data_IF_792824470957
#
_entry.id   IF_792824470957
#
_cell.length_a   1.000
_cell.length_b   1.000
_cell.length_c   1.000
_cell.angle_alpha   90.00
_cell.angle_beta   90.00
_cell.angle_gamma   90.00
#
_symmetry.space_group_name_H-M   'P 1'
#
loop_
_entity.id
_entity.type
_entity.pdbx_description
1 polymer ?
#
# COMPACT_ATOMS: atom_id res chain seq x y z
N UNK A 1 -27.28 -6.96 87.48
CA UNK A 1 -25.30 -6.92 87.44
C UNK A 1 -24.76 -7.71 86.44
N UNK A 2 -24.56 -7.50 85.36
CA UNK A 2 -23.54 -8.09 84.34
C UNK A 2 -24.14 -8.23 83.04
N UNK A 3 -23.90 -7.63 82.00
CA UNK A 3 -24.13 -7.86 80.31
C UNK A 3 -23.25 -9.01 79.93
N UNK A 4 -23.99 -10.11 79.16
CA UNK A 4 -23.03 -10.73 77.93
C UNK A 4 -23.42 -10.47 76.68
N UNK A 5 -22.94 -9.98 76.04
CA UNK A 5 -23.24 -9.70 74.53
C UNK A 5 -23.60 -10.83 73.42
N UNK A 6 -24.04 -10.66 72.67
CA UNK A 6 -24.33 -11.73 70.96
C UNK A 6 -23.05 -11.35 70.20
N UNK A 7 -22.57 -12.36 69.71
CA UNK A 7 -21.69 -12.17 68.86
C UNK A 7 -21.82 -13.15 67.25
N UNK A 8 -22.52 -13.22 66.36
CA UNK A 8 -23.44 -13.80 65.59
C UNK A 8 -21.91 -13.45 64.60
N UNK A 9 -20.93 -14.55 64.18
CA UNK A 9 -20.63 -14.91 63.26
C UNK A 9 -20.85 -14.73 61.49
N UNK A 10 -20.48 -13.66 61.03
CA UNK A 10 -20.50 -13.06 59.79
C UNK A 10 -19.51 -14.29 58.96
N UNK A 11 -20.33 -14.97 58.07
CA UNK A 11 -19.67 -15.69 57.05
C UNK A 11 -19.36 -14.59 55.89
N UNK A 12 -17.58 -14.50 56.03
CA UNK A 12 -16.90 -13.64 54.88
C UNK A 12 -17.02 -14.67 53.39
N UNK A 13 -17.68 -14.34 52.87
CA UNK A 13 -17.00 -14.93 51.08
C UNK A 13 -16.00 -14.32 50.94
N UNK A 14 -14.94 -14.98 50.27
CA UNK A 14 -13.85 -14.49 49.97
C UNK A 14 -14.61 -13.70 48.29
N UNK A 15 -13.64 -12.51 48.61
CA UNK A 15 -13.48 -11.64 47.33
C UNK A 15 -12.90 -12.03 46.14
N UNK A 16 -13.55 -12.69 45.09
CA UNK A 16 -13.02 -12.87 44.00
C UNK A 16 -11.95 -11.84 43.25
N UNK A 17 -10.76 -11.46 43.44
CA UNK A 17 -9.70 -10.29 42.62
C UNK A 17 -10.35 -10.55 41.20
N UNK A 18 -11.17 -9.59 40.97
CA UNK A 18 -11.41 -9.16 39.48
C UNK A 18 -9.20 -9.17 38.74
N UNK A 19 -9.01 -10.16 38.57
CA UNK A 19 -8.37 -9.67 37.73
C UNK A 19 -7.88 -8.45 36.63
N UNK A 20 -7.39 -7.22 37.04
CA UNK A 20 -7.63 -6.56 36.12
C UNK A 20 -7.19 -6.83 34.76
N UNK A 21 -7.70 -6.53 33.63
CA UNK A 21 -7.16 -6.38 32.61
C UNK A 21 -6.31 -5.88 31.92
N UNK A 22 -5.13 -6.04 31.79
CA UNK A 22 -3.76 -5.51 31.69
C UNK A 22 -4.27 -4.81 30.39
N UNK A 23 -4.12 -3.01 30.42
CA UNK A 23 -4.63 -2.76 29.54
C UNK A 23 -3.30 -2.38 28.99
N UNK A 24 -3.09 -2.64 28.43
CA UNK A 24 -1.59 -3.58 27.18
C UNK A 24 -1.58 -1.94 26.79
N UNK A 25 -0.65 -1.67 26.88
CA UNK A 25 0.18 -0.20 25.97
C UNK A 25 -0.13 -0.37 24.51
N UNK A 26 -1.36 0.15 24.35
CA UNK A 26 -1.42 0.96 22.74
C UNK A 26 -0.03 1.82 22.64
N UNK A 27 0.64 1.35 22.00
CA UNK A 27 2.02 2.18 21.40
C UNK A 27 1.28 2.32 19.72
N UNK A 28 0.91 3.69 19.54
CA UNK A 28 0.32 4.13 18.42
C UNK A 28 1.68 3.89 17.35
N UNK A 29 1.75 3.20 16.56
CA UNK A 29 3.23 2.70 15.65
C UNK A 29 3.50 1.19 16.37
N UNK A 30 2.90 -0.09 15.81
CA UNK A 30 4.14 -1.28 15.75
C UNK A 30 5.15 -0.88 14.92
N UNK A 31 6.29 -1.17 15.34
CA UNK A 31 7.43 -2.50 14.75
C UNK A 31 7.00 -3.82 14.59
N UNK A 32 6.62 -4.66 13.38
CA UNK A 32 6.40 -5.37 12.88
C UNK A 32 7.15 -6.24 13.72
N UNK A 33 6.57 -7.14 14.84
CA UNK A 33 6.84 -8.20 15.69
C UNK A 33 6.98 -9.52 15.02
N UNK A 34 7.87 -9.71 14.16
CA UNK A 34 8.38 -11.00 13.68
C UNK A 34 8.45 -11.07 12.44
N UNK A 35 9.08 -9.60 11.28
CA UNK A 35 9.87 -9.44 10.45
C UNK A 35 9.63 -8.30 9.69
N UNK A 36 10.46 -7.92 8.34
CA UNK A 36 9.97 -6.47 7.52
C UNK A 36 8.87 -7.14 6.60
N UNK A 37 8.07 -5.46 6.74
CA UNK A 37 6.61 -6.07 6.00
C UNK A 37 6.68 -6.29 4.96
N UNK A 38 5.54 -7.19 3.93
CA UNK A 38 6.03 -7.57 2.41
C UNK A 38 5.87 -5.95 1.93
N UNK A 39 5.36 -4.74 2.71
CA UNK A 39 5.47 -3.11 1.70
C UNK A 39 6.41 -2.51 1.63
N UNK A 40 7.53 -3.51 2.54
CA UNK A 40 8.53 -2.31 2.80
C UNK A 40 9.14 -2.50 1.26
N UNK A 41 9.30 -0.79 1.17
CA UNK A 41 9.45 -0.37 -0.21
C UNK A 41 10.82 -0.90 -0.91
N UNK A 42 11.73 -0.88 -0.84
CA UNK A 42 12.71 -1.61 -1.20
C UNK A 42 13.18 -3.15 -1.29
N UNK A 43 12.47 -4.00 0.00
CA UNK A 43 12.21 -5.35 -0.52
C UNK A 43 11.26 -5.89 -1.26
N UNK A 44 9.74 -4.71 -1.77
CA UNK A 44 8.54 -5.33 -2.59
C UNK A 44 9.50 -4.76 -3.87
N UNK A 45 9.93 -3.67 -4.28
CA UNK A 45 10.84 -3.29 -5.51
C UNK A 45 11.60 -4.07 -5.56
N UNK A 46 12.41 -4.47 -4.75
CA UNK A 46 13.90 -5.66 -5.58
C UNK A 46 12.97 -7.02 -5.64
N UNK A 47 11.81 -7.37 -4.93
CA UNK A 47 11.38 -8.99 -5.20
C UNK A 47 10.76 -8.92 -6.76
N UNK A 48 10.00 -7.85 -6.54
CA UNK A 48 9.20 -7.49 -8.26
C UNK A 48 10.18 -7.36 -9.05
N UNK A 49 11.36 -6.80 -9.17
CA UNK A 49 12.17 -6.85 -10.03
C UNK A 49 12.73 -8.29 -10.51
N UNK A 50 13.08 -8.64 -9.08
CA UNK A 50 14.16 -10.02 -9.24
C UNK A 50 13.19 -10.81 -9.89
N UNK A 51 11.68 -11.21 -9.91
CA UNK A 51 10.99 -12.10 -10.29
C UNK A 51 10.94 -11.55 -11.86
N UNK A 52 11.03 -10.49 -12.52
CA UNK A 52 11.45 -10.41 -13.94
C UNK A 52 12.80 -10.56 -14.11
N UNK A 53 13.99 -11.43 -13.88
CA UNK A 53 14.99 -11.65 -13.88
C UNK A 53 16.16 -10.49 -13.86
N UNK A 54 15.56 -9.21 -13.39
CA UNK A 54 16.26 -8.03 -13.26
C UNK A 54 17.08 -8.23 -12.14
N UNK A 55 18.39 -7.89 -11.81
CA UNK A 55 19.26 -7.43 -11.02
C UNK A 55 20.24 -6.41 -11.57
N UNK A 56 19.76 -5.32 -10.47
CA UNK A 56 20.40 -4.30 -10.96
C UNK A 56 22.00 -4.06 -10.52
N UNK A 57 22.68 -3.96 -11.07
CA UNK A 57 23.95 -3.42 -10.76
C UNK A 57 24.28 -1.91 -10.10
N UNK A 58 23.50 -1.24 -10.71
CA UNK A 58 23.18 0.28 -10.14
C UNK A 58 22.30 0.45 -8.67
N UNK A 59 22.99 1.29 -8.06
CA UNK A 59 22.39 1.36 -6.65
C UNK A 59 21.22 2.05 -6.74
N UNK A 60 20.73 3.25 -8.31
CA UNK A 60 19.81 3.85 -8.63
C UNK A 60 19.56 3.33 -9.49
N UNK A 61 17.73 2.93 -9.31
CA UNK A 61 17.18 2.50 -10.83
C UNK A 61 15.85 2.52 -10.77
N UNK A 62 15.11 2.96 -11.40
CA UNK A 62 13.57 3.26 -11.98
C UNK A 62 13.12 1.86 -12.93
N UNK A 63 11.54 1.96 -12.48
CA UNK A 63 10.79 1.64 -13.29
C UNK A 63 9.53 2.21 -13.60
N UNK A 64 9.29 3.30 -14.34
CA UNK A 64 7.88 4.10 -14.72
C UNK A 64 6.98 3.35 -15.47
N UNK A 65 5.61 3.14 -15.25
CA UNK A 65 4.71 2.43 -16.10
C UNK A 65 3.33 3.53 -16.04
N UNK A 66 3.22 3.68 -17.32
CA UNK A 66 1.93 5.06 -17.90
C UNK A 66 0.53 3.86 -18.65
N UNK A 67 -0.06 3.67 -17.86
CA UNK A 67 -1.29 3.17 -18.53
C UNK A 67 -2.25 4.46 -18.80
N UNK A 68 -2.46 4.73 -20.15
CA UNK A 68 -3.67 5.94 -20.41
C UNK A 68 -4.90 5.19 -21.53
N UNK A 69 -5.74 5.50 -20.84
CA UNK A 69 -7.17 5.27 -21.52
C UNK A 69 -7.44 6.51 -22.76
N UNK A 70 -6.59 7.27 -22.21
CA UNK A 70 -6.87 8.56 -23.81
C UNK A 70 -4.87 8.11 -24.45
N UNK A 71 -5.34 7.30 -25.37
CA UNK A 71 -3.91 7.65 -26.50
C UNK A 71 -3.30 9.14 -27.07
N UNK A 72 -4.63 9.73 -27.17
CA UNK A 72 -4.36 11.12 -27.63
C UNK A 72 -4.47 12.42 -26.89
N UNK A 73 -4.24 12.18 -25.69
CA UNK A 73 -3.18 12.84 -24.59
C UNK A 73 -2.14 12.80 -24.26
N UNK A 74 -1.39 13.89 -25.06
CA UNK A 74 0.30 14.15 -25.52
C UNK A 74 0.54 13.79 -24.01
N UNK A 75 1.64 13.39 -24.44
CA UNK A 75 2.99 13.81 -23.08
C UNK A 75 2.90 14.52 -21.97
N UNK A 76 2.11 15.90 -22.32
CA UNK A 76 2.49 17.15 -21.96
C UNK A 76 0.87 17.06 -20.78
N UNK A 77 0.57 16.57 -19.94
CA UNK A 77 0.41 16.67 -18.44
C UNK A 77 -0.25 17.67 -18.24
N UNK A 78 -1.35 17.78 -18.92
CA UNK A 78 -2.70 18.33 -18.50
C UNK A 78 -2.98 17.34 -17.74
N UNK A 79 -2.78 17.43 -16.12
CA UNK A 79 -2.90 16.46 -15.06
C UNK A 79 -4.56 16.56 -14.85
N UNK A 80 -5.06 17.61 -14.94
CA UNK A 80 -6.52 17.91 -14.61
C UNK A 80 -7.74 17.08 -15.50
N UNK A 81 -7.29 16.41 -16.69
CA UNK A 81 -8.65 15.97 -17.57
C UNK A 81 -7.83 14.48 -18.24
N UNK A 82 -6.82 14.05 -18.24
CA UNK A 82 -6.38 12.35 -18.46
C UNK A 82 -7.03 11.35 -17.41
N UNK A 83 -7.35 10.46 -18.36
CA UNK A 83 -8.22 9.45 -17.12
C UNK A 83 -6.34 7.96 -17.25
N UNK A 84 -5.69 7.81 -16.33
CA UNK A 84 -4.32 7.67 -16.65
C UNK A 84 -4.00 6.97 -14.76
N UNK A 85 -3.30 6.12 -14.92
CA UNK A 85 -2.66 4.69 -13.83
C UNK A 85 -1.52 4.75 -13.92
N UNK A 86 -0.70 5.65 -13.10
CA UNK A 86 0.75 5.47 -13.35
C UNK A 86 1.09 4.65 -12.13
N UNK A 87 2.27 4.01 -12.37
CA UNK A 87 3.28 2.87 -11.43
C UNK A 87 4.92 3.40 -11.46
N UNK A 88 5.06 4.03 -10.45
CA UNK A 88 6.49 4.16 -10.43
C UNK A 88 7.68 3.00 -9.30
N UNK A 89 8.23 2.39 -9.46
CA UNK A 89 9.14 1.73 -8.98
C UNK A 89 10.61 2.04 -8.75
N UNK A 90 11.26 2.14 -7.24
CA UNK A 90 12.68 2.48 -7.29
C UNK A 90 13.05 1.63 -6.72
N UNK A 91 14.58 1.88 -6.17
CA UNK A 91 15.42 1.01 -5.36
C UNK A 91 14.61 1.40 -4.15
N UNK A 92 14.56 2.48 -3.47
CA UNK A 92 13.97 2.23 -1.97
C UNK A 92 12.37 2.46 -2.16
N UNK A 93 11.56 2.53 -2.73
CA UNK A 93 10.56 3.17 -2.88
C UNK A 93 9.31 2.43 -3.95
N UNK A 94 8.09 2.39 -3.54
CA UNK A 94 7.43 2.23 -5.48
C UNK A 94 6.21 2.82 -4.59
N UNK A 95 5.28 3.25 -6.12
CA UNK A 95 4.14 4.29 -5.86
C UNK A 95 3.28 4.02 -6.79
N UNK A 96 1.99 4.45 -6.89
CA UNK A 96 1.00 4.97 -8.13
C UNK A 96 0.29 5.69 -7.53
N UNK A 97 0.01 6.49 -8.84
CA UNK A 97 -0.89 7.92 -9.17
C UNK A 97 -1.85 7.07 -9.94
N UNK A 98 -2.81 7.47 -9.96
CA UNK A 98 -4.45 7.18 -10.37
C UNK A 98 -5.07 8.81 -10.42
N UNK A 99 -5.51 9.30 -11.61
CA UNK A 99 -5.85 10.73 -12.40
C UNK A 99 -7.19 10.22 -12.90
N UNK A 100 -8.53 10.66 -12.61
CA UNK A 100 -9.52 10.81 -13.49
C UNK A 100 -10.66 12.11 -12.98
N UNK A 101 -11.08 12.73 -14.61
CA UNK A 101 -12.02 13.53 -14.18
C UNK A 101 -11.48 14.47 -13.00
N UNK A 102 -10.26 15.04 -13.39
CA UNK A 102 -9.57 16.10 -12.12
C UNK A 102 -9.51 15.76 -11.09
N UNK A 103 -9.93 14.62 -10.67
CA UNK A 103 -9.27 14.03 -9.17
C UNK A 103 -8.02 12.94 -9.27
N UNK A 104 -7.29 13.45 -8.14
CA UNK A 104 -6.01 12.87 -8.07
C UNK A 104 -5.91 11.93 -6.79
N UNK A 105 -5.20 10.87 -6.92
CA UNK A 105 -4.96 10.05 -5.69
C UNK A 105 -3.15 9.84 -6.02
N UNK A 106 -2.08 9.84 -5.37
CA UNK A 106 -0.83 9.48 -5.65
C UNK A 106 0.03 9.13 -4.43
N UNK A 107 0.27 8.01 -4.03
CA UNK A 107 0.68 7.35 -3.14
C UNK A 107 1.89 6.64 -3.22
N UNK A 108 2.50 7.17 -2.44
CA UNK A 108 4.41 6.34 -1.66
C UNK A 108 4.44 5.43 -0.94
N UNK A 109 5.42 4.41 -1.03
CA UNK A 109 5.54 2.91 -0.39
C UNK A 109 7.01 3.11 -0.18
N UNK A 110 7.12 3.24 1.04
CA UNK A 110 8.15 3.30 1.77
C UNK A 110 8.46 2.06 2.80
N UNK A 111 8.35 2.18 4.01
CA UNK A 111 8.03 1.33 4.96
C UNK A 111 6.54 1.37 5.17
N UNK A 112 5.83 2.31 5.22
CA UNK A 112 4.25 2.40 5.13
C UNK A 112 3.75 3.53 4.22
N UNK A 113 2.97 3.35 3.14
CA UNK A 113 2.08 4.12 2.62
C UNK A 113 1.88 5.47 2.63
N UNK A 114 2.09 6.37 2.37
CA UNK A 114 1.64 7.86 2.55
C UNK A 114 1.25 8.17 1.04
N UNK A 115 0.67 9.70 1.16
CA UNK A 115 -0.26 10.65 0.78
C UNK A 115 1.22 10.85 -0.47
N UNK A 116 1.43 11.09 -1.59
CA UNK A 116 2.57 12.11 -1.79
C UNK A 116 1.78 12.94 -3.12
N UNK A 117 1.65 14.16 -1.99
CA UNK A 117 0.40 15.12 -3.20
C UNK A 117 -0.89 15.32 -2.28
N UNK A 118 -1.79 14.91 -3.39
CA UNK A 118 -3.13 14.47 -3.07
C UNK A 118 -3.85 12.81 -2.89
N UNK A 119 -4.92 12.47 -2.23
CA UNK A 119 -5.47 11.67 -2.20
C UNK A 119 -7.04 11.70 -2.43
N UNK A 120 -7.22 12.39 -3.65
CA UNK A 120 -9.09 11.91 -3.63
C UNK A 120 -9.69 10.98 -3.85
N UNK A 121 -9.20 10.18 -3.87
CA UNK A 121 -10.09 8.56 -4.29
C UNK A 121 -9.52 7.87 -3.20
N UNK A 122 -9.06 8.05 -2.07
CA UNK A 122 -9.04 7.20 -1.24
C UNK A 122 -7.88 6.33 -1.25
N UNK A 123 -6.69 6.10 -1.87
CA UNK A 123 -6.11 4.86 -2.75
C UNK A 123 -5.29 4.49 -1.24
N UNK A 124 -4.93 5.94 -0.26
CA UNK A 124 -3.84 5.28 0.80
C UNK A 124 -4.61 3.95 1.31
N UNK A 125 -6.03 3.87 1.61
CA UNK A 125 -6.38 2.96 2.87
C UNK A 125 -6.39 1.51 1.76
N UNK A 126 -6.35 1.65 0.24
CA UNK A 126 -6.37 0.27 -0.63
C UNK A 126 -5.23 0.27 -1.20
N UNK A 127 -4.16 0.67 -0.68
CA UNK A 127 -2.74 0.23 -0.87
C UNK A 127 -2.83 -1.08 -1.04
N UNK A 128 -2.19 -2.04 -1.90
CA UNK A 128 -2.16 -3.01 -2.17
C UNK A 128 -0.51 -3.28 -2.12
N UNK A 129 0.00 -4.74 -1.76
CA UNK A 129 1.01 -4.82 -1.81
C UNK A 129 1.84 -5.09 -3.43
N UNK A 130 2.78 -4.55 -3.85
CA UNK A 130 3.03 -4.06 -5.07
C UNK A 130 2.48 -5.71 -6.07
N UNK A 131 2.95 -6.53 -5.15
CA UNK A 131 2.43 -7.98 -6.71
C UNK A 131 1.42 -8.07 -6.95
N UNK A 132 0.30 -7.46 -6.07
CA UNK A 132 -1.03 -7.08 -6.30
C UNK A 132 -1.84 -6.05 -6.53
N UNK A 133 -0.99 -5.08 -7.22
CA UNK A 133 -1.36 -4.12 -7.62
C UNK A 133 -2.48 -3.99 -8.79
N UNK A 134 -2.47 -5.20 -10.11
CA UNK A 134 -3.60 -5.27 -10.92
C UNK A 134 -4.69 -5.51 -10.40
N UNK A 135 -5.08 -5.77 -8.93
CA UNK A 135 -6.66 -6.13 -8.42
C UNK A 135 -6.93 -4.22 -7.93
N UNK A 136 -6.03 -3.91 -7.53
CA UNK A 136 -6.26 -2.27 -7.09
C UNK A 136 -6.97 -1.79 -8.72
N UNK A 137 -5.80 -1.80 -9.76
CA UNK A 137 -6.39 -1.00 -11.07
C UNK A 137 -7.69 -2.08 -11.67
N UNK A 138 -7.79 -2.88 -11.09
CA UNK A 138 -8.93 -3.85 -12.03
C UNK A 138 -10.22 -3.17 -11.08
N UNK A 139 -10.24 -2.79 -9.87
CA UNK A 139 -11.01 -2.77 -8.72
C UNK A 139 -11.31 -0.84 -9.64
N UNK A 140 -10.76 -0.40 -9.71
CA UNK A 140 -10.46 1.28 -10.03
C UNK A 140 -11.47 1.00 -11.14
N UNK A 141 -11.14 0.42 -12.46
CA UNK A 141 -11.49 0.41 -14.06
C UNK A 141 -13.18 0.18 -13.71
N UNK A 142 -13.55 -0.69 -12.62
CA UNK A 142 -14.83 -1.45 -12.15
C UNK A 142 -15.76 -0.02 -11.74
N UNK A 143 -14.74 0.50 -10.78
CA UNK A 143 -15.36 1.38 -10.05
C UNK A 143 -16.08 3.23 -10.73
N UNK A 144 -15.16 2.91 -11.63
CA UNK A 144 -15.34 4.28 -12.71
C UNK A 144 -15.88 4.04 -14.08
N UNK A 145 -15.80 2.93 -14.09
CA UNK A 145 -16.44 2.54 -15.46
C UNK A 145 -15.54 2.86 -16.59
N UNK A 146 -14.19 3.04 -16.77
CA UNK A 146 -13.23 2.97 -17.30
C UNK A 146 -12.64 1.76 -17.82
N UNK A 147 -11.32 1.89 -18.85
CA UNK A 147 -10.21 0.34 -19.46
C UNK A 147 -8.85 1.54 -19.30
N UNK A 148 -7.98 0.93 -18.78
CA UNK A 148 -6.45 1.13 -18.86
C UNK A 148 -5.78 0.26 -20.23
N UNK A 149 -5.41 0.97 -21.03
CA UNK A 149 -4.67 0.05 -22.06
C UNK A 149 -3.63 -0.56 -21.37
N UNK A 150 -3.46 -2.06 -21.05
CA UNK A 150 -2.29 -2.78 -20.97
C UNK A 150 -1.30 -2.85 -22.22
N UNK A 151 -1.63 -2.97 -23.01
CA UNK A 151 -1.23 -3.63 -24.17
C UNK A 151 -0.49 -2.00 -25.29
N UNK A 152 -1.32 -0.68 -24.68
CA UNK A 152 -0.19 -0.02 -25.13
C UNK A 152 0.32 0.59 -23.62
N UNK A 153 0.94 0.53 -22.99
CA UNK A 153 1.65 0.55 -21.89
C UNK A 153 2.72 1.67 -22.38
N UNK A 154 2.63 2.65 -21.63
CA UNK A 154 4.50 3.73 -21.82
C UNK A 154 5.31 3.10 -20.69
N UNK A 155 6.49 2.12 -21.02
CA UNK A 155 7.58 2.27 -19.61
C UNK A 155 8.45 3.00 -20.29
N UNK A 156 9.11 3.63 -18.90
CA UNK A 156 10.52 3.76 -18.91
C UNK A 156 11.46 3.44 -17.93
N UNK A 157 12.61 2.79 -18.56
CA UNK A 157 13.64 2.68 -17.35
C UNK A 157 14.55 3.30 -17.99
N UNK A 158 15.44 2.86 -16.78
CA UNK A 158 17.38 2.76 -16.96
C UNK A 158 18.18 1.77 -16.66
N UNK A 159 16.80 0.27 -16.81
CA UNK A 159 17.67 -0.84 -16.59
C UNK A 159 18.09 -1.21 -17.95
N UNK A 160 18.96 -1.58 -17.88
CA UNK A 160 19.04 -2.55 -19.62
C UNK A 160 18.56 -4.05 -19.54
N UNK A 161 18.16 -4.31 -20.69
CA UNK A 161 17.18 -5.22 -21.40
C UNK A 161 16.28 -5.93 -20.44
N UNK A 162 15.41 -4.63 -19.57
CA UNK A 162 14.58 -5.17 -18.53
C UNK A 162 12.59 -4.72 -19.42
N UNK A 163 12.83 -4.14 -20.29
CA UNK A 163 11.81 -3.31 -21.00
C UNK A 163 10.49 -4.66 -21.63
N UNK A 164 11.20 -5.77 -22.20
CA UNK A 164 10.92 -6.97 -22.21
C UNK A 164 9.88 -8.34 -21.40
N UNK A 165 10.62 -7.70 -20.36
CA UNK A 165 9.57 -8.17 -19.12
C UNK A 165 8.91 -8.04 -18.25
N UNK A 166 9.04 -6.30 -18.40
CA UNK A 166 8.44 -5.23 -17.90
C UNK A 166 7.29 -5.07 -18.42
N UNK A 167 7.01 -5.31 -19.93
CA UNK A 167 6.01 -5.39 -20.67
C UNK A 167 5.08 -6.55 -20.60
N UNK A 168 5.69 -7.50 -20.41
CA UNK A 168 4.82 -9.00 -20.09
C UNK A 168 4.45 -8.60 -18.86
N UNK A 169 4.75 -8.22 -17.92
CA UNK A 169 4.39 -8.50 -16.59
C UNK A 169 2.96 -7.58 -16.96
N UNK A 170 2.71 -6.31 -17.11
CA UNK A 170 1.98 -5.00 -17.92
C UNK A 170 0.93 -5.57 -18.18
N UNK A 171 1.11 -6.76 -18.85
CA UNK A 171 -0.05 -7.28 -19.93
C UNK A 171 -1.02 -8.04 -19.10
N UNK A 172 -0.30 -8.17 -17.97
CA UNK A 172 -1.51 -9.34 -17.27
C UNK A 172 -2.01 -8.81 -15.71
N UNK A 173 -1.99 -7.36 -15.73
CA UNK A 173 -2.31 -6.36 -14.65
C UNK A 173 -3.68 -6.11 -14.58
#
# INVERSE_FOLDING_TARGET
MSRLIARSRRNIRPVEIRRDRDQGNVHPIGTPNGGVSPNTGPLASAAWLMARGGYPTESRWFVEIVLDADAAAGRELDQACATRFMIEVYAEEWGFMFCHRGQVSWIRVTDIPFVHGRDDHQLLRQTPPLRDIGRLIHNLEKQHAIALPRATAIIRTCLTDAESAIREWTAKL
#
